data_IF_864652832561
#
_entry.id   IF_864652832561
#
_cell.length_a   1.000
_cell.length_b   1.000
_cell.length_c   1.000
_cell.angle_alpha   90.00
_cell.angle_beta   90.00
_cell.angle_gamma   90.00
#
_symmetry.space_group_name_H-M   'P 1'
#
loop_
_entity.id
_entity.type
_entity.pdbx_description
1 polymer ?
#
# COMPACT_ATOMS: atom_id res chain seq x y z
N UNK A 1 13.38 2.88 -4.64
CA UNK A 1 13.62 4.09 -5.41
C UNK A 1 13.69 5.37 -4.81
N UNK A 2 12.10 6.10 -4.42
CA UNK A 2 12.09 7.18 -3.47
C UNK A 2 12.42 7.56 -2.53
N UNK A 3 13.22 7.09 -1.56
CA UNK A 3 13.68 7.09 -0.70
C UNK A 3 15.49 6.89 -1.16
N UNK A 4 16.18 7.03 -2.29
CA UNK A 4 17.27 7.19 -2.71
C UNK A 4 17.68 8.50 -3.45
N UNK A 5 16.33 8.95 -3.98
CA UNK A 5 16.26 9.84 -4.92
C UNK A 5 15.77 11.03 -3.78
N UNK A 6 15.19 10.96 -2.74
CA UNK A 6 15.17 11.91 -1.54
C UNK A 6 16.60 12.23 -0.93
N UNK A 7 17.33 11.34 -0.78
CA UNK A 7 18.77 11.57 -0.04
C UNK A 7 18.74 11.24 1.06
N UNK A 8 19.89 11.95 1.77
CA UNK A 8 20.18 11.65 3.58
C UNK A 8 19.35 13.00 4.18
N UNK A 9 19.48 14.13 3.22
CA UNK A 9 19.18 15.54 3.76
C UNK A 9 17.81 15.76 2.90
N UNK A 10 16.59 15.07 2.90
CA UNK A 10 15.32 15.77 1.72
C UNK A 10 15.06 16.76 3.07
N UNK A 11 14.42 17.71 1.40
CA UNK A 11 13.23 18.48 2.05
C UNK A 11 12.12 18.18 3.10
N UNK A 12 11.66 19.15 3.85
CA UNK A 12 10.29 19.16 4.39
C UNK A 12 9.33 17.87 3.71
N UNK A 13 8.95 18.78 2.77
CA UNK A 13 7.56 18.05 1.47
C UNK A 13 8.59 16.42 1.80
N UNK A 14 9.26 16.17 1.26
CA UNK A 14 9.96 14.94 1.01
C UNK A 14 10.10 13.89 2.16
N UNK A 15 10.56 14.76 2.79
CA UNK A 15 10.72 14.04 4.69
C UNK A 15 9.35 13.20 5.36
N UNK A 16 8.05 14.69 4.95
CA UNK A 16 7.10 14.60 5.17
C UNK A 16 6.22 13.04 4.97
N UNK A 17 6.20 13.08 3.08
CA UNK A 17 5.77 12.33 2.15
C UNK A 17 6.52 10.54 2.90
N UNK A 18 7.92 10.89 2.98
CA UNK A 18 8.40 9.43 3.15
C UNK A 18 7.85 8.62 4.55
N UNK A 19 7.86 9.56 6.06
CA UNK A 19 7.54 9.68 6.95
C UNK A 19 5.87 8.65 7.33
N UNK A 20 4.96 9.61 6.61
CA UNK A 20 3.38 9.01 6.15
C UNK A 20 3.71 7.49 5.74
N UNK A 21 4.43 7.45 4.55
CA UNK A 21 4.25 6.01 3.64
C UNK A 21 5.22 5.00 4.71
N UNK A 22 5.94 5.09 5.11
CA UNK A 22 6.78 4.05 6.71
C UNK A 22 6.20 3.94 7.46
N UNK A 23 5.22 5.07 8.19
CA UNK A 23 4.40 4.73 9.50
C UNK A 23 2.58 3.67 8.92
N UNK A 24 2.67 4.38 7.98
CA UNK A 24 1.57 3.49 6.95
C UNK A 24 2.37 1.81 6.88
N UNK A 25 3.12 1.58 6.40
CA UNK A 25 3.50 0.30 5.76
C UNK A 25 4.25 -0.38 7.51
N UNK A 26 4.44 0.19 8.27
CA UNK A 26 4.66 -0.73 9.63
C UNK A 26 3.50 -0.96 10.43
N UNK A 27 2.60 -0.23 10.33
CA UNK A 27 1.30 -0.43 10.37
C UNK A 27 0.15 -1.28 10.04
N UNK A 28 0.57 -1.14 8.78
CA UNK A 28 0.23 -2.82 7.79
C UNK A 28 1.19 -4.10 7.99
N UNK A 29 2.54 -4.15 8.59
CA UNK A 29 3.40 -5.00 8.71
C UNK A 29 2.86 -5.12 10.21
N UNK A 30 2.53 -4.50 11.28
CA UNK A 30 2.16 -4.92 12.46
C UNK A 30 0.67 -5.75 12.21
N UNK A 31 -0.05 -5.11 11.49
CA UNK A 31 -1.68 -5.91 11.70
C UNK A 31 -1.30 -6.67 10.54
N UNK A 32 -0.65 -7.45 9.60
CA UNK A 32 -0.28 -8.75 8.99
C UNK A 32 0.29 -9.74 10.13
N UNK A 33 1.11 -9.06 10.83
CA UNK A 33 1.74 -10.12 11.90
C UNK A 33 0.68 -10.37 13.23
N UNK A 34 -0.09 -9.64 13.21
CA UNK A 34 -1.42 -10.11 14.63
C UNK A 34 -2.33 -11.02 14.10
N UNK A 35 -2.63 -11.05 12.23
CA UNK A 35 -3.61 -12.18 11.78
C UNK A 35 -2.79 -13.28 11.70
N UNK A 36 -2.04 -13.34 11.32
CA UNK A 36 -0.72 -14.54 11.22
C UNK A 36 -0.53 -15.31 12.58
N UNK A 37 -0.44 -14.34 13.61
CA UNK A 37 -0.63 -14.68 15.27
C UNK A 37 -2.01 -15.53 15.77
N UNK A 38 -2.88 -14.60 14.87
CA UNK A 38 -4.17 -15.48 15.40
C UNK A 38 -4.78 -16.82 14.68
N UNK A 39 -3.93 -17.06 13.26
CA UNK A 39 -4.10 -18.02 12.35
C UNK A 39 -3.38 -18.77 12.98
N UNK A 40 -1.73 -18.59 13.46
CA UNK A 40 -1.43 -19.87 14.69
C UNK A 40 -1.70 -20.06 15.70
N UNK A 41 -2.21 -19.49 16.57
CA UNK A 41 -2.83 -19.62 17.51
C UNK A 41 -4.31 -20.79 17.14
N UNK A 42 -4.94 -20.49 16.26
CA UNK A 42 -6.31 -21.60 16.07
C UNK A 42 -7.20 -20.87 15.40
N UNK A 43 -7.18 -19.40 15.66
CA UNK A 43 -8.29 -18.46 15.43
C UNK A 43 -8.73 -18.57 14.01
N UNK A 44 -10.23 -17.62 13.85
CA UNK A 44 -10.30 -17.42 12.66
C UNK A 44 -10.75 -15.74 12.22
N UNK A 45 -9.57 -15.28 12.02
CA UNK A 45 -9.91 -13.66 11.94
C UNK A 45 -9.62 -13.29 10.62
N UNK A 46 -11.32 -13.40 10.34
CA UNK A 46 -11.40 -13.26 8.54
C UNK A 46 -11.67 -11.79 8.42
N UNK A 47 -12.31 -11.30 9.43
CA UNK A 47 -12.80 -9.90 9.32
C UNK A 47 -11.30 -9.13 9.55
N UNK A 48 -10.32 -9.32 10.73
CA UNK A 48 -8.84 -8.54 10.77
C UNK A 48 -8.71 -8.79 9.37
N UNK A 49 -8.07 -9.88 8.35
CA UNK A 49 -7.87 -10.23 7.49
C UNK A 49 -8.13 -9.18 6.46
N UNK A 50 -9.78 -9.32 6.39
CA UNK A 50 -10.45 -8.38 5.37
C UNK A 50 -10.03 -6.85 5.40
N UNK A 51 -9.69 -6.57 6.85
CA UNK A 51 -9.62 -4.89 6.98
C UNK A 51 -8.01 -4.96 6.22
N UNK A 52 -6.90 -5.93 6.71
CA UNK A 52 -6.02 -5.75 6.42
C UNK A 52 -5.55 -5.82 4.62
N UNK A 53 -6.22 -6.42 4.06
CA UNK A 53 -6.26 -6.63 2.94
C UNK A 53 -6.63 -5.14 2.44
N UNK A 54 -7.90 -4.61 2.81
CA UNK A 54 -8.68 -3.51 2.19
C UNK A 54 -7.56 -2.13 2.21
N UNK A 55 -6.78 -2.24 3.84
CA UNK A 55 -6.15 -1.06 3.72
C UNK A 55 -5.01 -1.24 3.02
N UNK A 56 -4.43 -2.21 3.29
CA UNK A 56 -3.55 -2.74 2.60
C UNK A 56 -3.05 -2.39 0.52
N UNK A 57 -4.09 -2.73 -0.14
CA UNK A 57 -4.75 -2.25 -1.04
C UNK A 57 -4.42 -1.06 -1.84
N UNK A 58 -4.95 -0.50 -0.92
CA UNK A 58 -4.93 1.23 -1.06
C UNK A 58 -4.04 1.93 -0.92
N UNK A 59 -3.42 1.11 0.04
CA UNK A 59 -2.11 1.91 0.20
C UNK A 59 -1.13 1.64 -1.44
N UNK A 60 -0.81 0.40 -1.64
CA UNK A 60 -0.55 -0.34 -2.09
C UNK A 60 -0.51 0.60 -3.86
N UNK A 61 -2.11 1.13 -4.09
CA UNK A 61 -2.60 1.68 -5.00
C UNK A 61 -2.22 3.13 -5.29
N UNK A 62 -1.91 4.05 -3.97
CA UNK A 62 -1.43 5.48 -3.87
C UNK A 62 -0.65 5.90 -3.86
N UNK A 63 0.67 4.49 -3.77
CA UNK A 63 1.89 4.98 -3.65
C UNK A 63 2.61 5.61 -5.28
N UNK A 64 2.28 4.95 -6.72
CA UNK A 64 2.64 5.63 -7.77
C UNK A 64 1.68 7.21 -7.85
N UNK A 65 1.02 7.73 -7.45
CA UNK A 65 0.59 8.57 -7.40
C UNK A 65 1.10 9.80 -6.75
N UNK A 66 1.18 9.00 -4.95
CA UNK A 66 1.93 10.08 -4.46
C UNK A 66 3.53 10.45 -4.71
N UNK A 67 3.95 9.56 -5.20
CA UNK A 67 5.27 9.49 -5.96
C UNK A 67 5.31 10.76 -7.25
N UNK A 68 4.85 10.46 -8.17
CA UNK A 68 4.44 11.17 -9.02
C UNK A 68 4.32 12.99 -8.48
N UNK A 69 3.51 13.02 -7.90
CA UNK A 69 2.99 14.48 -7.34
C UNK A 69 4.43 14.89 -6.26
N UNK A 70 5.16 14.25 -5.93
CA UNK A 70 5.96 14.76 -4.74
C UNK A 70 7.36 15.09 -5.66
N UNK A 71 7.56 13.88 -6.85
CA UNK A 71 8.99 14.23 -7.42
C UNK A 71 8.98 14.83 -9.31
N UNK A 72 7.36 14.81 -9.60
CA UNK A 72 6.95 15.57 -10.36
C UNK A 72 8.60 14.65 -11.83
N UNK A 73 8.34 13.65 -11.54
CA UNK A 73 9.35 12.49 -12.64
C UNK A 73 7.94 11.73 -13.73
N UNK A 74 8.48 12.00 -15.02
CA UNK A 74 7.41 11.20 -15.89
C UNK A 74 7.89 9.83 -15.73
N UNK A 75 6.64 8.69 -15.41
CA UNK A 75 7.08 7.15 -15.51
C UNK A 75 7.45 6.79 -17.16
N UNK A 76 8.57 6.02 -17.45
CA UNK A 76 9.05 5.47 -17.97
C UNK A 76 8.99 3.86 -17.92
N UNK A 77 8.83 2.99 -18.84
CA UNK A 77 9.19 2.01 -18.91
C UNK A 77 10.25 1.71 -20.02
N UNK A 78 11.18 2.01 -20.41
CA UNK A 78 12.80 1.53 -21.08
C UNK A 78 13.90 2.66 -20.76
N UNK A 79 14.05 3.35 -20.23
CA UNK A 79 14.52 4.74 -20.39
C UNK A 79 14.46 5.54 -19.00
N UNK A 80 15.11 6.52 -19.07
CA UNK A 80 15.25 7.63 -18.08
C UNK A 80 15.90 6.96 -16.67
N UNK A 81 15.96 7.45 -15.41
CA UNK A 81 16.79 6.90 -14.12
C UNK A 81 15.62 5.75 -13.71
N UNK A 82 15.95 5.07 -12.76
CA UNK A 82 15.60 3.77 -12.05
C UNK A 82 14.03 4.07 -11.53
N UNK A 83 14.37 5.20 -10.59
CA UNK A 83 12.76 6.08 -9.91
C UNK A 83 11.87 5.90 -11.13
N UNK A 84 12.17 6.43 -12.39
CA UNK A 84 11.51 6.59 -13.48
C UNK A 84 10.72 5.30 -13.99
N UNK A 85 11.61 4.12 -14.45
CA UNK A 85 11.26 3.41 -14.95
C UNK A 85 10.37 2.21 -13.71
N UNK A 86 10.42 2.59 -12.09
CA UNK A 86 9.85 1.98 -11.35
C UNK A 86 8.24 2.32 -10.95
N UNK A 87 8.36 3.80 -11.36
CA UNK A 87 6.77 4.35 -11.43
C UNK A 87 6.54 3.94 -12.57
N UNK A 88 6.66 3.86 -13.65
CA UNK A 88 6.07 3.61 -14.87
C UNK A 88 5.61 1.55 -14.65
N UNK A 89 6.66 1.25 -14.17
CA UNK A 89 6.05 -0.69 -13.66
C UNK A 89 5.01 -0.33 -12.83
N UNK A 90 5.35 0.39 -11.79
CA UNK A 90 3.86 0.47 -11.09
C UNK A 90 2.97 1.37 -11.10
N UNK A 91 2.40 1.91 -12.24
CA UNK A 91 1.22 2.86 -12.37
C UNK A 91 0.75 2.03 -13.24
N UNK A 92 1.33 0.91 -14.21
CA UNK A 92 0.35 0.06 -14.90
C UNK A 92 0.06 -1.39 -14.02
N UNK A 93 0.93 -1.63 -13.15
CA UNK A 93 0.69 -3.05 -11.97
C UNK A 93 -0.65 -2.33 -10.72
N UNK A 94 -0.32 -1.04 -10.18
CA UNK A 94 -1.13 -0.44 -9.01
C UNK A 94 -3.02 -1.53 -8.93
N UNK A 95 -3.32 -0.97 -10.46
CA UNK A 95 -4.67 -1.78 -10.74
C UNK A 95 -5.47 -2.99 -10.08
N UNK A 96 -4.11 -4.07 -10.54
CA UNK A 96 -4.08 -5.59 -10.54
C UNK A 96 -4.12 -6.07 -8.90
N UNK A 97 -3.69 -5.23 -7.91
CA UNK A 97 -3.64 -5.32 -6.94
C UNK A 97 -5.16 -5.86 -5.68
N UNK A 98 -6.11 -4.85 -6.46
CA UNK A 98 -6.91 -5.13 -6.09
C UNK A 98 -8.07 -6.18 -6.57
N UNK A 99 -7.35 -7.27 -7.68
CA UNK A 99 -8.01 -8.44 -7.98
C UNK A 99 -7.68 -9.58 -7.13
N UNK A 100 -6.41 -9.70 -6.52
CA UNK A 100 -6.07 -10.75 -5.94
C UNK A 100 -6.56 -11.39 -4.95
N UNK A 101 -7.38 -11.82 -4.51
CA UNK A 101 -7.78 -11.55 -2.66
C UNK A 101 -8.82 -11.28 -2.97
N UNK A 102 -9.77 -11.22 -3.80
CA UNK A 102 -10.81 -10.12 -3.55
C UNK A 102 -11.30 -8.78 -3.71
N UNK A 103 -12.30 -8.58 -4.56
CA UNK A 103 -12.26 -7.28 -4.81
C UNK A 103 -13.07 -5.93 -4.00
N UNK A 104 -12.40 -4.75 -3.91
CA UNK A 104 -12.44 -4.05 -2.54
C UNK A 104 -14.56 -4.20 -2.13
N UNK A 105 -15.09 -4.42 -3.16
CA UNK A 105 -16.63 -4.64 -2.80
C UNK A 105 -16.37 -5.44 -1.73
N UNK A 106 -15.67 -6.70 -2.31
CA UNK A 106 -16.55 -8.27 -1.07
C UNK A 106 -15.65 -7.95 -0.03
N UNK A 107 -14.62 -7.49 -0.01
CA UNK A 107 -13.78 -7.13 1.33
C UNK A 107 -14.61 -6.24 2.48
N UNK A 108 -14.84 -5.01 1.88
CA UNK A 108 -15.97 -3.95 2.66
C UNK A 108 -17.38 -4.85 2.86
N UNK A 109 -18.19 -5.74 1.86
CA UNK A 109 -18.84 -6.47 2.10
C UNK A 109 -18.42 -7.58 3.77
N UNK A 110 -17.70 -8.12 3.60
CA UNK A 110 -17.27 -8.45 4.75
C UNK A 110 -16.91 -8.06 5.82
N UNK A 111 -16.37 -6.84 5.88
CA UNK A 111 -16.19 -6.05 7.15
C UNK A 111 -17.36 -5.00 7.45
N UNK A 112 -18.68 -4.93 6.63
CA UNK A 112 -19.79 -4.23 6.78
C UNK A 112 -21.05 -5.44 7.43
N UNK A 113 -20.39 -6.75 7.90
CA UNK A 113 -20.88 -7.74 8.70
C UNK A 113 -20.83 -7.60 9.36
N UNK A 114 -18.92 -8.24 9.37
CA UNK A 114 -18.30 -8.04 10.85
C UNK A 114 -18.49 -7.38 11.76
N UNK A 115 -19.15 -5.88 11.18
CA UNK A 115 -19.58 -4.61 12.28
C UNK A 115 -20.58 -4.90 12.75
N UNK A 116 -21.43 -5.61 12.33
CA UNK A 116 -23.22 -6.05 12.25
C UNK A 116 -24.22 -4.84 11.75
N UNK A 117 -23.53 -3.80 10.27
CA UNK A 117 -23.97 -2.90 9.64
C UNK A 117 -24.74 -3.87 8.68
N UNK A 118 -26.56 -3.60 9.37
CA UNK A 118 -27.11 -4.55 8.01
C UNK A 118 -28.39 -3.39 7.78
#
# INVERSE_FOLDING_TARGET
>A
ELIREAGKEPGERAAAVVGRLVAHLVTLRQMSLAVAGMLQAGENPNLEAAVVKDVGTTFEQEIPEVVHALTGVEPTLASGTDLQQTLGYLVQRAPSFSLRGGTREILRGIIARGLGLR
#
